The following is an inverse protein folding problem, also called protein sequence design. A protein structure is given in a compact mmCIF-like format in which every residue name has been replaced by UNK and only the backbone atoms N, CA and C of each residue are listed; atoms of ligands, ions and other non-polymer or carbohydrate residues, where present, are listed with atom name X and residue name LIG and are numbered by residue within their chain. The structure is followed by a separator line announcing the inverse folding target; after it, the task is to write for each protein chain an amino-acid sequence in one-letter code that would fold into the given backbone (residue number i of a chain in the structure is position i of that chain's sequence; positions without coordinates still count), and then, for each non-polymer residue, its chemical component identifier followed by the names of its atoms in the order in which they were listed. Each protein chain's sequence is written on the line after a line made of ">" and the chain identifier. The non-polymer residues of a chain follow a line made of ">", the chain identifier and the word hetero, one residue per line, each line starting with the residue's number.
data_IF_634521119365
#
_entry.id   IF_634521119365
#
_cell.length_a   1.000
_cell.length_b   1.000
_cell.length_c   1.000
_cell.angle_alpha   90.00
_cell.angle_beta   90.00
_cell.angle_gamma   90.00
#
_symmetry.space_group_name_H-M   'P 1'
#
loop_
_entity.id
_entity.type
_entity.pdbx_description
1 polymer ?
2 polymer ?
3 water ?
#
# COMPACT_ATOMS: atom_id res chain seq x y z
N UNK A 21 4.13 0.97 26.98
CA UNK A 21 4.94 2.04 27.56
C UNK A 21 4.29 3.40 27.32
N UNK A 22 5.11 4.44 27.35
CA UNK A 22 4.65 5.77 26.96
C UNK A 22 4.60 5.87 25.44
N UNK A 23 3.57 6.54 24.93
CA UNK A 23 3.38 6.62 23.49
C UNK A 23 4.55 7.35 22.82
N UNK A 24 4.95 8.48 23.38
CA UNK A 24 6.10 9.20 22.84
C UNK A 24 7.38 8.39 22.96
N UNK A 25 7.51 7.60 24.03
CA UNK A 25 8.65 6.69 24.16
C UNK A 25 8.62 5.63 23.06
N UNK A 26 7.41 5.20 22.66
CA UNK A 26 7.29 4.22 21.59
C UNK A 26 7.52 4.85 20.22
N UNK A 27 7.17 6.13 20.07
CA UNK A 27 7.25 6.75 18.75
C UNK A 27 8.69 7.04 18.36
N UNK A 28 9.43 7.72 19.24
CA UNK A 28 10.80 8.09 18.90
C UNK A 28 11.71 6.87 18.82
N UNK A 29 11.40 5.80 19.55
CA UNK A 29 12.12 4.55 19.37
C UNK A 29 11.80 3.92 18.02
N UNK A 30 10.59 4.13 17.51
CA UNK A 30 10.28 3.70 16.14
C UNK A 30 11.02 4.56 15.12
N UNK A 31 11.23 5.84 15.43
CA UNK A 31 12.05 6.68 14.56
C UNK A 31 13.51 6.24 14.59
N UNK A 32 14.00 5.79 15.74
CA UNK A 32 15.35 5.23 15.81
C UNK A 32 15.44 3.93 15.02
N UNK A 33 14.44 3.06 15.14
CA UNK A 33 14.43 1.82 14.39
C UNK A 33 14.40 2.07 12.89
N UNK A 34 13.74 3.13 12.46
CA UNK A 34 13.72 3.47 11.04
C UNK A 34 15.12 3.87 10.56
N UNK A 35 15.83 4.70 11.33
CA UNK A 35 17.19 5.07 10.97
C UNK A 35 18.11 3.85 10.96
N UNK A 36 17.91 2.93 11.92
CA UNK A 36 18.68 1.70 11.97
C UNK A 36 18.19 0.65 11.00
N UNK A 37 17.12 0.94 10.25
CA UNK A 37 16.54 0.01 9.27
C UNK A 37 16.13 -1.30 9.93
N UNK A 38 15.65 -1.24 11.16
CA UNK A 38 15.12 -2.40 11.87
C UNK A 38 13.60 -2.28 11.88
N UNK A 39 13.00 -2.63 10.75
CA UNK A 39 11.58 -2.36 10.54
C UNK A 39 10.68 -3.32 11.30
N UNK A 40 11.20 -4.47 11.73
CA UNK A 40 10.44 -5.31 12.66
C UNK A 40 10.24 -4.60 13.99
N UNK A 41 11.30 -3.99 14.52
CA UNK A 41 11.17 -3.17 15.72
C UNK A 41 10.28 -1.97 15.47
N UNK A 42 10.41 -1.34 14.30
CA UNK A 42 9.63 -0.16 13.99
C UNK A 42 8.14 -0.48 13.90
N UNK A 43 7.80 -1.63 13.30
CA UNK A 43 6.41 -2.03 13.21
C UNK A 43 5.85 -2.45 14.57
N UNK A 44 6.69 -3.05 15.41
CA UNK A 44 6.23 -3.47 16.73
C UNK A 44 5.88 -2.27 17.62
N UNK A 45 6.71 -1.22 17.56
CA UNK A 45 6.43 -0.03 18.38
C UNK A 45 5.19 0.69 17.89
N UNK A 46 5.05 0.88 16.58
CA UNK A 46 3.88 1.57 16.05
C UNK A 46 2.62 0.75 16.18
N UNK A 47 2.73 -0.57 16.27
CA UNK A 47 1.56 -1.39 16.51
C UNK A 47 1.01 -1.17 17.92
N UNK A 48 1.91 -1.10 18.91
CA UNK A 48 1.49 -0.84 20.28
C UNK A 48 0.91 0.56 20.44
N UNK A 49 1.42 1.53 19.67
CA UNK A 49 0.84 2.86 19.67
C UNK A 49 -0.60 2.80 19.18
N UNK A 50 -0.84 2.01 18.12
CA UNK A 50 -2.20 1.85 17.61
C UNK A 50 -3.09 1.13 18.62
N UNK A 51 -2.54 0.11 19.30
CA UNK A 51 -3.31 -0.69 20.24
C UNK A 51 -3.68 0.05 21.51
N UNK A 52 -3.19 1.29 21.69
CA UNK A 52 -3.62 2.10 22.83
C UNK A 52 -4.92 2.83 22.58
N UNK A 53 -5.58 2.59 21.44
CA UNK A 53 -6.91 3.10 21.19
C UNK A 53 -6.99 4.53 20.72
N UNK A 54 -5.94 5.33 20.91
CA UNK A 54 -6.00 6.74 20.55
C UNK A 54 -5.72 6.93 19.06
N UNK A 55 -6.31 7.99 18.51
CA UNK A 55 -6.06 8.36 17.13
C UNK A 55 -4.59 8.69 16.94
N UNK A 56 -4.07 8.34 15.76
CA UNK A 56 -2.68 8.60 15.43
C UNK A 56 -2.54 10.00 14.83
N UNK A 57 -1.49 10.71 15.26
CA UNK A 57 -1.13 11.91 14.53
C UNK A 57 -0.67 11.53 13.13
N UNK A 58 -0.55 12.53 12.27
CA UNK A 58 -0.09 12.25 10.91
C UNK A 58 1.35 11.75 10.91
N UNK A 59 2.15 12.15 11.89
CA UNK A 59 3.50 11.59 12.02
C UNK A 59 3.44 10.11 12.39
N UNK A 60 2.69 9.77 13.45
CA UNK A 60 2.53 8.37 13.82
C UNK A 60 1.85 7.58 12.72
N UNK A 61 0.95 8.22 11.97
CA UNK A 61 0.29 7.53 10.87
C UNK A 61 1.30 7.13 9.79
N UNK A 62 2.24 8.02 9.50
CA UNK A 62 3.25 7.71 8.48
C UNK A 62 4.30 6.72 9.00
N UNK A 63 4.65 6.79 10.28
CA UNK A 63 5.58 5.83 10.84
C UNK A 63 5.01 4.42 10.80
N UNK A 64 3.72 4.28 11.11
CA UNK A 64 3.07 2.98 10.99
C UNK A 64 3.01 2.52 9.54
N UNK A 65 2.73 3.46 8.62
CA UNK A 65 2.68 3.11 7.20
C UNK A 65 4.05 2.67 6.69
N UNK A 66 5.09 3.44 7.01
CA UNK A 66 6.43 3.11 6.51
C UNK A 66 6.91 1.79 7.08
N UNK A 67 6.63 1.54 8.36
CA UNK A 67 7.13 0.33 9.02
C UNK A 67 6.57 -0.92 8.37
N UNK A 68 5.25 -1.04 8.31
CA UNK A 68 4.65 -2.26 7.77
C UNK A 68 4.86 -2.36 6.26
N UNK A 69 5.02 -1.25 5.57
CA UNK A 69 5.34 -1.30 4.14
C UNK A 69 6.69 -1.97 3.92
N UNK A 70 7.66 -1.71 4.79
CA UNK A 70 8.96 -2.36 4.68
C UNK A 70 8.89 -3.81 5.12
N UNK A 71 8.07 -4.10 6.14
CA UNK A 71 7.95 -5.47 6.63
C UNK A 71 7.27 -6.36 5.59
N UNK A 72 6.16 -5.88 5.02
CA UNK A 72 5.47 -6.65 3.99
C UNK A 72 6.23 -6.55 2.66
N UNK A 73 6.96 -5.46 2.43
CA UNK A 73 7.69 -5.31 1.18
C UNK A 73 8.83 -6.29 1.04
N UNK A 74 9.45 -6.69 2.15
CA UNK A 74 10.52 -7.68 2.09
C UNK A 74 9.98 -9.04 1.68
N UNK A 75 8.78 -9.39 2.14
CA UNK A 75 8.19 -10.68 1.76
C UNK A 75 7.72 -10.66 0.32
N UNK A 76 7.16 -9.54 -0.14
CA UNK A 76 6.73 -9.44 -1.53
C UNK A 76 7.91 -9.60 -2.48
N UNK A 77 9.04 -8.94 -2.17
CA UNK A 77 10.23 -9.06 -3.00
C UNK A 77 10.78 -10.49 -2.96
N UNK A 78 10.86 -11.07 -1.77
CA UNK A 78 11.30 -12.47 -1.66
C UNK A 78 10.34 -13.42 -2.35
N UNK A 79 9.03 -13.13 -2.30
CA UNK A 79 8.07 -13.95 -2.99
C UNK A 79 8.27 -13.90 -4.50
N UNK A 80 8.54 -12.71 -5.04
CA UNK A 80 8.75 -12.59 -6.48
C UNK A 80 10.00 -13.34 -6.92
N UNK A 81 11.05 -13.31 -6.10
CA UNK A 81 12.29 -14.00 -6.44
C UNK A 81 12.08 -15.50 -6.44
N UNK A 82 11.48 -16.04 -5.38
CA UNK A 82 11.29 -17.48 -5.27
C UNK A 82 10.24 -17.95 -6.27
N UNK A 83 9.21 -17.13 -6.51
CA UNK A 83 8.22 -17.50 -7.52
C UNK A 83 8.87 -17.61 -8.89
N UNK A 84 9.73 -16.66 -9.26
CA UNK A 84 10.37 -16.70 -10.58
C UNK A 84 11.32 -17.90 -10.69
N UNK A 85 12.07 -18.19 -9.63
CA UNK A 85 12.92 -19.37 -9.63
C UNK A 85 12.09 -20.64 -9.79
N UNK A 86 10.87 -20.64 -9.24
CA UNK A 86 10.00 -21.81 -9.36
C UNK A 86 9.60 -22.07 -10.80
N UNK A 87 9.41 -21.01 -11.59
CA UNK A 87 8.99 -21.19 -12.97
C UNK A 87 10.16 -21.48 -13.91
N UNK A 88 11.38 -21.07 -13.56
CA UNK A 88 12.54 -21.37 -14.38
C UNK A 88 13.16 -22.72 -14.05
N UNK A 89 12.69 -23.39 -12.99
CA UNK A 89 13.05 -24.76 -12.70
C UNK A 89 11.92 -25.72 -13.05
N UNK A 90 11.18 -25.41 -14.11
CA UNK A 90 10.02 -26.22 -14.48
C UNK A 90 10.40 -27.67 -14.75
N UNK A 91 11.49 -27.89 -15.48
CA UNK A 91 11.94 -29.24 -15.76
C UNK A 91 13.00 -29.76 -14.80
N UNK A 92 13.07 -29.16 -13.62
CA UNK A 92 13.96 -29.60 -12.55
C UNK A 92 13.08 -29.98 -11.36
N UNK A 93 12.77 -31.27 -11.24
CA UNK A 93 11.78 -31.71 -10.26
C UNK A 93 12.19 -31.36 -8.84
N UNK A 94 13.41 -31.74 -8.45
CA UNK A 94 13.82 -31.52 -7.07
C UNK A 94 14.00 -30.05 -6.74
N UNK A 95 14.55 -29.27 -7.69
CA UNK A 95 14.75 -27.85 -7.44
C UNK A 95 13.42 -27.10 -7.39
N UNK A 96 12.46 -27.48 -8.23
CA UNK A 96 11.18 -26.78 -8.25
C UNK A 96 10.37 -27.06 -6.99
N UNK A 97 10.44 -28.28 -6.48
CA UNK A 97 9.70 -28.61 -5.26
C UNK A 97 10.18 -27.78 -4.08
N UNK A 98 11.50 -27.57 -3.98
CA UNK A 98 12.05 -26.75 -2.92
C UNK A 98 11.64 -25.29 -3.09
N UNK A 99 11.67 -24.79 -4.33
CA UNK A 99 11.23 -23.43 -4.59
C UNK A 99 9.75 -23.26 -4.29
N UNK A 100 8.94 -24.28 -4.62
CA UNK A 100 7.51 -24.20 -4.31
C UNK A 100 7.28 -24.18 -2.80
N UNK A 101 8.02 -25.01 -2.06
CA UNK A 101 7.87 -25.05 -0.60
C UNK A 101 8.28 -23.72 0.01
N UNK A 102 9.39 -23.15 -0.43
CA UNK A 102 9.87 -21.90 0.12
C UNK A 102 8.93 -20.75 -0.21
N UNK A 103 8.33 -20.77 -1.41
CA UNK A 103 7.34 -19.75 -1.75
C UNK A 103 6.11 -19.85 -0.87
N UNK A 104 5.73 -21.06 -0.48
CA UNK A 104 4.57 -21.23 0.40
C UNK A 104 4.87 -20.74 1.81
N UNK A 105 6.13 -20.87 2.26
CA UNK A 105 6.49 -20.36 3.57
C UNK A 105 6.50 -18.84 3.59
N UNK A 106 7.04 -18.22 2.54
CA UNK A 106 7.02 -16.76 2.45
C UNK A 106 5.57 -16.26 2.34
N UNK A 107 4.74 -17.01 1.63
CA UNK A 107 3.33 -16.63 1.49
C UNK A 107 2.64 -16.59 2.86
N UNK A 108 2.88 -17.61 3.69
CA UNK A 108 2.26 -17.65 5.01
C UNK A 108 2.71 -16.47 5.86
N UNK A 109 4.00 -16.10 5.78
CA UNK A 109 4.47 -14.90 6.46
C UNK A 109 3.77 -13.65 5.91
N UNK A 110 3.60 -13.59 4.59
CA UNK A 110 3.01 -12.41 3.97
C UNK A 110 1.54 -12.26 4.35
N UNK A 111 0.81 -13.38 4.42
CA UNK A 111 -0.60 -13.30 4.78
C UNK A 111 -0.78 -12.92 6.25
N UNK A 112 0.12 -13.38 7.12
CA UNK A 112 0.02 -12.99 8.53
C UNK A 112 0.29 -11.50 8.71
N UNK A 113 1.22 -10.94 7.93
CA UNK A 113 1.53 -9.52 8.05
C UNK A 113 0.35 -8.67 7.61
N UNK A 114 -0.25 -9.00 6.46
CA UNK A 114 -1.39 -8.25 5.97
C UNK A 114 -2.60 -8.41 6.90
N UNK A 115 -2.83 -9.64 7.38
CA UNK A 115 -3.96 -9.87 8.28
C UNK A 115 -3.82 -9.07 9.57
N UNK A 116 -2.59 -8.87 10.04
CA UNK A 116 -2.39 -8.00 11.20
C UNK A 116 -2.65 -6.54 10.85
N UNK A 117 -2.15 -6.09 9.70
CA UNK A 117 -2.38 -4.71 9.27
C UNK A 117 -3.87 -4.46 9.07
N UNK A 118 -4.55 -5.39 8.40
CA UNK A 118 -5.98 -5.26 8.19
C UNK A 118 -6.74 -5.34 9.52
N UNK A 119 -6.24 -6.15 10.46
CA UNK A 119 -6.84 -6.20 11.79
C UNK A 119 -6.72 -4.85 12.50
N UNK A 120 -5.55 -4.21 12.41
CA UNK A 120 -5.37 -2.91 13.03
C UNK A 120 -6.23 -1.84 12.37
N UNK A 121 -6.47 -1.97 11.06
CA UNK A 121 -7.27 -0.98 10.35
C UNK A 121 -8.73 -1.05 10.75
N UNK A 122 -9.27 -2.26 10.91
CA UNK A 122 -10.71 -2.40 11.16
C UNK A 122 -11.07 -2.22 12.63
N UNK A 123 -10.13 -2.41 13.56
CA UNK A 123 -10.43 -2.28 14.98
C UNK A 123 -10.08 -0.91 15.56
N UNK A 124 -8.96 -0.32 15.13
CA UNK A 124 -8.55 0.96 15.69
C UNK A 124 -8.55 2.10 14.67
N UNK A 125 -8.05 1.87 13.46
CA UNK A 125 -7.66 2.98 12.60
C UNK A 125 -8.85 3.59 11.85
N UNK A 126 -9.57 2.78 11.09
CA UNK A 126 -10.72 3.29 10.33
C UNK A 126 -11.89 3.65 11.26
N UNK A 127 -12.22 2.84 12.27
CA UNK A 127 -13.35 3.23 13.13
C UNK A 127 -13.14 4.54 13.89
N UNK A 128 -11.92 4.81 14.36
CA UNK A 128 -11.65 6.03 15.10
C UNK A 128 -11.19 7.19 14.23
N UNK A 129 -11.17 7.01 12.91
CA UNK A 129 -10.74 8.08 12.02
C UNK A 129 -11.78 9.19 11.99
N UNK A 130 -11.47 10.33 12.63
CA UNK A 130 -12.40 11.45 12.70
C UNK A 130 -12.30 12.35 11.48
N UNK A 131 -11.17 12.38 10.80
CA UNK A 131 -10.91 13.32 9.72
C UNK A 131 -11.00 12.60 8.37
N UNK A 132 -11.41 13.36 7.34
CA UNK A 132 -11.50 12.78 6.01
C UNK A 132 -10.12 12.37 5.50
N UNK A 133 -9.08 13.14 5.83
CA UNK A 133 -7.74 12.81 5.39
C UNK A 133 -7.29 11.47 5.94
N UNK A 134 -7.52 11.23 7.23
CA UNK A 134 -7.10 9.97 7.84
C UNK A 134 -7.92 8.81 7.32
N UNK A 135 -9.22 9.03 7.09
CA UNK A 135 -10.07 7.96 6.58
C UNK A 135 -9.68 7.56 5.16
N UNK A 136 -9.36 8.54 4.31
CA UNK A 136 -8.84 8.22 2.98
C UNK A 136 -7.52 7.47 3.08
N UNK A 137 -6.67 7.88 4.03
CA UNK A 137 -5.38 7.22 4.22
C UNK A 137 -5.57 5.76 4.63
N UNK A 138 -6.41 5.51 5.62
CA UNK A 138 -6.58 4.15 6.13
C UNK A 138 -7.35 3.27 5.15
N UNK A 139 -8.30 3.84 4.41
CA UNK A 139 -9.01 3.06 3.40
C UNK A 139 -8.13 2.71 2.22
N UNK A 140 -7.18 3.60 1.87
CA UNK A 140 -6.18 3.26 0.87
C UNK A 140 -5.27 2.15 1.39
N UNK A 141 -4.91 2.20 2.67
CA UNK A 141 -4.08 1.16 3.26
C UNK A 141 -4.81 -0.19 3.26
N UNK A 142 -6.12 -0.18 3.52
CA UNK A 142 -6.89 -1.41 3.45
C UNK A 142 -6.89 -1.97 2.04
N UNK A 143 -7.05 -1.11 1.04
CA UNK A 143 -6.96 -1.56 -0.34
C UNK A 143 -5.59 -2.05 -0.73
N UNK A 144 -4.55 -1.41 -0.20
CA UNK A 144 -3.18 -1.82 -0.52
C UNK A 144 -2.89 -3.23 0.00
N UNK A 145 -3.22 -3.49 1.27
CA UNK A 145 -2.88 -4.76 1.87
C UNK A 145 -3.83 -5.89 1.45
N UNK A 146 -5.02 -5.57 0.97
CA UNK A 146 -5.81 -6.58 0.28
C UNK A 146 -5.25 -6.85 -1.10
N UNK A 147 -4.68 -5.83 -1.75
CA UNK A 147 -4.01 -6.03 -3.03
C UNK A 147 -2.78 -6.92 -2.87
N UNK A 148 -2.05 -6.76 -1.75
CA UNK A 148 -0.91 -7.63 -1.50
C UNK A 148 -1.35 -9.06 -1.24
N UNK A 149 -2.54 -9.26 -0.66
CA UNK A 149 -3.09 -10.61 -0.55
C UNK A 149 -3.51 -11.14 -1.91
N UNK A 150 -4.06 -10.27 -2.75
CA UNK A 150 -4.49 -10.70 -4.08
C UNK A 150 -3.32 -11.10 -4.95
N UNK A 151 -2.13 -10.55 -4.70
CA UNK A 151 -0.95 -10.92 -5.46
C UNK A 151 -0.53 -12.36 -5.23
N UNK A 152 -0.90 -12.95 -4.09
CA UNK A 152 -0.48 -14.30 -3.72
C UNK A 152 -1.67 -15.22 -3.54
N UNK A 153 -2.85 -14.83 -3.99
CA UNK A 153 -4.07 -15.62 -3.82
C UNK A 153 -4.51 -16.19 -5.16
N UNK A 154 -5.45 -17.14 -5.08
CA UNK A 154 -5.98 -17.79 -6.26
C UNK A 154 -7.35 -18.36 -5.94
N UNK A 155 -8.20 -18.43 -6.96
CA UNK A 155 -9.51 -19.06 -6.83
C UNK A 155 -10.61 -18.13 -6.37
N UNK A 156 -11.60 -18.69 -5.67
CA UNK A 156 -12.70 -17.88 -5.15
C UNK A 156 -12.28 -17.05 -3.96
N UNK A 157 -11.37 -17.57 -3.14
CA UNK A 157 -10.84 -16.78 -2.03
C UNK A 157 -10.15 -15.53 -2.54
N UNK A 158 -9.50 -15.63 -3.72
CA UNK A 158 -8.90 -14.47 -4.34
C UNK A 158 -9.96 -13.47 -4.80
N UNK A 159 -11.05 -13.97 -5.37
CA UNK A 159 -12.11 -13.08 -5.85
C UNK A 159 -12.68 -12.24 -4.72
N UNK A 160 -12.92 -12.86 -3.55
CA UNK A 160 -13.35 -12.09 -2.40
C UNK A 160 -12.29 -11.14 -1.89
N UNK A 161 -11.02 -11.53 -1.98
CA UNK A 161 -9.93 -10.64 -1.61
C UNK A 161 -9.87 -9.44 -2.54
N UNK A 162 -10.02 -9.67 -3.85
CA UNK A 162 -9.94 -8.60 -4.83
C UNK A 162 -11.09 -7.61 -4.65
N UNK A 163 -12.30 -8.12 -4.39
CA UNK A 163 -13.44 -7.23 -4.20
C UNK A 163 -13.28 -6.38 -2.95
N UNK A 164 -12.66 -6.92 -1.91
CA UNK A 164 -12.38 -6.12 -0.71
C UNK A 164 -11.39 -5.00 -1.04
N UNK A 165 -10.39 -5.28 -1.85
CA UNK A 165 -9.42 -4.26 -2.23
C UNK A 165 -10.08 -3.16 -3.07
N UNK A 166 -10.97 -3.54 -4.00
CA UNK A 166 -11.64 -2.56 -4.84
C UNK A 166 -12.61 -1.71 -4.03
N UNK A 167 -13.30 -2.31 -3.06
CA UNK A 167 -14.25 -1.57 -2.24
C UNK A 167 -13.55 -0.52 -1.39
N UNK A 168 -12.41 -0.88 -0.79
CA UNK A 168 -11.67 0.08 0.03
C UNK A 168 -11.11 1.21 -0.83
N UNK A 169 -10.54 0.86 -1.99
CA UNK A 169 -10.02 1.88 -2.90
C UNK A 169 -11.12 2.82 -3.37
N UNK A 170 -12.29 2.27 -3.72
CA UNK A 170 -13.36 3.08 -4.28
C UNK A 170 -13.93 4.05 -3.25
N UNK A 171 -14.18 3.58 -2.03
CA UNK A 171 -14.69 4.47 -0.99
C UNK A 171 -13.69 5.57 -0.67
N UNK A 172 -12.40 5.20 -0.56
CA UNK A 172 -11.37 6.21 -0.35
C UNK A 172 -11.30 7.18 -1.52
N UNK A 173 -11.49 6.68 -2.74
CA UNK A 173 -11.44 7.53 -3.92
C UNK A 173 -12.59 8.53 -3.94
N UNK A 174 -13.78 8.10 -3.52
CA UNK A 174 -14.93 8.99 -3.53
C UNK A 174 -14.83 10.05 -2.44
N UNK A 175 -14.30 9.68 -1.28
CA UNK A 175 -14.10 10.67 -0.21
C UNK A 175 -13.01 11.66 -0.60
N UNK A 176 -11.94 11.17 -1.25
CA UNK A 176 -10.83 12.05 -1.59
C UNK A 176 -11.25 13.10 -2.63
N UNK A 177 -12.05 12.71 -3.61
CA UNK A 177 -12.49 13.66 -4.63
C UNK A 177 -13.54 14.63 -4.10
N UNK A 178 -14.25 14.28 -3.04
CA UNK A 178 -15.23 15.19 -2.44
C UNK A 178 -14.60 16.12 -1.42
N UNK A 179 -13.50 15.73 -0.78
CA UNK A 179 -12.94 16.47 0.33
C UNK A 179 -11.54 17.01 0.10
N UNK A 180 -10.83 16.56 -0.95
CA UNK A 180 -9.46 16.99 -1.20
C UNK A 180 -9.33 17.60 -2.58
N UNK A 181 -8.36 18.51 -2.71
CA UNK A 181 -8.03 19.09 -4.00
C UNK A 181 -7.28 18.07 -4.85
N UNK A 182 -7.33 18.20 -6.17
CA UNK A 182 -6.65 17.22 -7.03
C UNK A 182 -5.14 17.15 -6.82
N UNK A 183 -4.53 18.19 -6.24
CA UNK A 183 -3.10 18.21 -5.99
C UNK A 183 -2.73 17.69 -4.61
N UNK A 184 -3.69 17.18 -3.85
CA UNK A 184 -3.38 16.65 -2.53
C UNK A 184 -2.57 15.37 -2.68
N UNK A 185 -1.43 15.24 -1.97
CA UNK A 185 -0.59 14.05 -2.16
C UNK A 185 -1.27 12.76 -1.77
N UNK A 186 -2.13 12.78 -0.76
CA UNK A 186 -2.84 11.56 -0.36
C UNK A 186 -3.84 11.16 -1.43
N UNK A 187 -4.52 12.15 -2.03
CA UNK A 187 -5.44 11.84 -3.13
C UNK A 187 -4.68 11.40 -4.36
N UNK A 188 -3.54 12.02 -4.65
CA UNK A 188 -2.72 11.61 -5.78
C UNK A 188 -2.13 10.22 -5.57
N UNK A 189 -1.60 9.96 -4.36
CA UNK A 189 -1.07 8.65 -4.07
C UNK A 189 -2.14 7.56 -4.05
N UNK A 190 -3.37 7.93 -3.70
CA UNK A 190 -4.46 6.97 -3.77
C UNK A 190 -4.81 6.62 -5.20
N UNK A 191 -4.87 7.62 -6.08
CA UNK A 191 -5.09 7.37 -7.50
C UNK A 191 -3.96 6.58 -8.12
N UNK A 192 -2.74 6.74 -7.60
CA UNK A 192 -1.62 5.96 -8.10
C UNK A 192 -1.77 4.48 -7.78
N UNK A 193 -2.09 4.16 -6.53
CA UNK A 193 -2.23 2.77 -6.14
C UNK A 193 -3.52 2.15 -6.68
N UNK A 194 -4.59 2.93 -6.79
CA UNK A 194 -5.83 2.43 -7.38
C UNK A 194 -5.62 2.04 -8.83
N UNK A 195 -4.89 2.86 -9.59
CA UNK A 195 -4.60 2.52 -10.97
C UNK A 195 -3.71 1.29 -11.05
N UNK A 196 -2.75 1.16 -10.14
CA UNK A 196 -1.93 -0.05 -10.09
C UNK A 196 -2.81 -1.27 -9.83
N UNK A 197 -3.83 -1.12 -8.99
CA UNK A 197 -4.75 -2.21 -8.72
C UNK A 197 -5.49 -2.63 -9.99
N UNK A 198 -5.88 -1.65 -10.81
CA UNK A 198 -6.61 -1.97 -12.03
C UNK A 198 -5.71 -2.68 -13.04
N UNK A 199 -4.45 -2.24 -13.14
CA UNK A 199 -3.54 -2.81 -14.13
C UNK A 199 -3.05 -4.20 -13.71
N UNK A 200 -2.59 -4.34 -12.46
CA UNK A 200 -1.90 -5.55 -12.05
C UNK A 200 -2.83 -6.63 -11.51
N UNK A 201 -3.97 -6.26 -10.93
CA UNK A 201 -4.86 -7.22 -10.30
C UNK A 201 -6.06 -7.56 -11.20
N UNK A 202 -6.69 -6.55 -11.77
CA UNK A 202 -7.84 -6.77 -12.64
C UNK A 202 -7.48 -6.80 -14.11
N UNK A 203 -6.19 -6.63 -14.44
CA UNK A 203 -5.70 -6.73 -15.82
C UNK A 203 -6.51 -5.87 -16.77
N UNK A 204 -6.79 -4.64 -16.34
CA UNK A 204 -7.46 -3.62 -17.15
C UNK A 204 -6.50 -2.47 -17.40
N UNK A 205 -5.66 -2.52 -18.44
CA UNK A 205 -4.59 -1.51 -18.59
C UNK A 205 -5.06 -0.07 -18.80
N UNK A 206 -6.37 0.18 -18.90
CA UNK A 206 -6.96 1.43 -19.36
C UNK A 206 -7.97 1.97 -18.38
N UNK A 207 -8.62 1.12 -17.58
CA UNK A 207 -9.30 1.57 -16.37
C UNK A 207 -8.28 2.12 -15.37
N UNK A 208 -7.02 1.70 -15.51
CA UNK A 208 -5.88 2.25 -14.79
C UNK A 208 -5.30 3.46 -15.50
N UNK A 209 -5.13 3.38 -16.82
CA UNK A 209 -4.57 4.50 -17.56
C UNK A 209 -5.49 5.71 -17.51
N UNK A 210 -6.79 5.49 -17.66
CA UNK A 210 -7.74 6.59 -17.56
C UNK A 210 -7.71 7.22 -16.18
N UNK A 211 -7.77 6.39 -15.13
CA UNK A 211 -7.73 6.90 -13.77
C UNK A 211 -6.45 7.67 -13.51
N UNK A 212 -5.31 7.12 -13.94
CA UNK A 212 -4.03 7.80 -13.72
C UNK A 212 -3.95 9.09 -14.52
N UNK A 213 -4.41 9.08 -15.78
CA UNK A 213 -4.35 10.29 -16.59
C UNK A 213 -5.33 11.35 -16.08
N UNK A 214 -6.49 10.93 -15.60
CA UNK A 214 -7.44 11.88 -15.03
C UNK A 214 -6.88 12.55 -13.80
N UNK A 215 -6.25 11.78 -12.92
CA UNK A 215 -5.64 12.36 -11.72
C UNK A 215 -4.51 13.31 -12.08
N UNK A 216 -3.69 12.94 -13.06
CA UNK A 216 -2.59 13.81 -13.49
C UNK A 216 -3.13 15.09 -14.13
N UNK A 217 -4.10 14.94 -15.04
CA UNK A 217 -4.61 16.11 -15.76
C UNK A 217 -5.36 17.06 -14.83
N UNK A 218 -6.13 16.52 -13.89
CA UNK A 218 -6.86 17.37 -12.96
C UNK A 218 -5.93 18.03 -11.96
N UNK A 219 -4.76 17.43 -11.69
CA UNK A 219 -3.78 18.07 -10.83
C UNK A 219 -3.05 19.19 -11.56
N UNK A 220 -2.75 18.99 -12.85
CA UNK A 220 -2.14 20.04 -13.63
C UNK A 220 -3.15 21.17 -13.90
N UNK A 221 -4.42 20.82 -14.06
CA UNK A 221 -5.44 21.83 -14.33
C UNK A 221 -5.71 22.73 -13.14
N UNK A 222 -5.40 22.28 -11.93
CA UNK A 222 -5.60 23.06 -10.71
C UNK A 222 -4.31 23.11 -9.90
N UNK A 223 -3.18 23.37 -10.57
CA UNK A 223 -1.90 23.50 -9.89
C UNK A 223 -1.87 24.68 -8.93
N UNK A 224 -2.85 25.57 -9.00
CA UNK A 224 -2.93 26.68 -8.04
C UNK A 224 -3.26 26.19 -6.63
N UNK A 225 -3.84 25.00 -6.49
CA UNK A 225 -4.25 24.48 -5.19
C UNK A 225 -3.11 23.77 -4.46
N UNK A 226 -1.89 23.81 -4.97
CA UNK A 226 -0.81 23.03 -4.39
C UNK A 226 -0.06 23.88 -3.36
N UNK A 227 0.22 23.26 -2.21
CA UNK A 227 0.80 23.94 -1.06
C UNK A 227 2.32 23.80 -1.04
N UNK A 228 2.98 24.78 -0.42
CA UNK A 228 4.43 24.78 -0.34
C UNK A 228 4.96 23.59 0.47
N UNK A 229 4.23 23.21 1.53
CA UNK A 229 4.66 22.13 2.40
C UNK A 229 4.44 20.75 1.78
N UNK A 230 3.69 20.65 0.69
CA UNK A 230 3.34 19.36 0.11
C UNK A 230 3.59 19.31 -1.40
N UNK A 231 4.21 20.32 -1.98
CA UNK A 231 4.27 20.38 -3.44
C UNK A 231 5.34 19.46 -4.01
N UNK A 232 6.42 19.20 -3.27
CA UNK A 232 7.38 18.22 -3.75
C UNK A 232 6.87 16.80 -3.59
N UNK A 233 5.99 16.56 -2.62
CA UNK A 233 5.34 15.26 -2.50
C UNK A 233 4.35 15.04 -3.64
N UNK A 234 3.53 16.06 -3.93
CA UNK A 234 2.52 15.92 -4.99
C UNK A 234 3.17 15.84 -6.36
N UNK A 235 4.18 16.68 -6.62
CA UNK A 235 4.85 16.64 -7.92
C UNK A 235 5.51 15.29 -8.16
N UNK A 236 6.02 14.66 -7.10
CA UNK A 236 6.65 13.35 -7.26
C UNK A 236 5.61 12.29 -7.65
N UNK A 237 4.45 12.31 -7.01
CA UNK A 237 3.41 11.34 -7.34
C UNK A 237 2.87 11.59 -8.75
N UNK A 238 2.82 12.85 -9.17
CA UNK A 238 2.44 13.13 -10.55
C UNK A 238 3.45 12.56 -11.54
N UNK A 239 4.74 12.54 -11.16
CA UNK A 239 5.73 11.89 -12.01
C UNK A 239 5.52 10.38 -12.06
N UNK A 240 5.14 9.78 -10.92
CA UNK A 240 4.89 8.34 -10.90
C UNK A 240 3.64 7.97 -11.68
N UNK A 241 2.59 8.79 -11.58
CA UNK A 241 1.39 8.57 -12.39
C UNK A 241 1.74 8.57 -13.87
N UNK A 242 2.64 9.48 -14.28
CA UNK A 242 2.98 9.58 -15.68
C UNK A 242 3.90 8.45 -16.12
N UNK A 243 4.71 7.91 -15.21
CA UNK A 243 5.54 6.76 -15.53
C UNK A 243 4.70 5.50 -15.75
N UNK A 244 3.73 5.27 -14.87
CA UNK A 244 2.81 4.16 -15.10
C UNK A 244 2.07 4.33 -16.41
N UNK A 245 1.71 5.57 -16.75
CA UNK A 245 1.06 5.82 -18.04
C UNK A 245 1.97 5.44 -19.19
N UNK A 246 3.22 5.90 -19.15
CA UNK A 246 4.16 5.59 -20.23
C UNK A 246 4.42 4.10 -20.32
N UNK A 247 4.61 3.44 -19.17
CA UNK A 247 4.91 2.01 -19.17
C UNK A 247 3.71 1.20 -19.64
N UNK A 248 2.52 1.51 -19.12
CA UNK A 248 1.31 0.82 -19.57
C UNK A 248 0.97 1.14 -21.02
N UNK A 249 1.43 2.28 -21.53
CA UNK A 249 1.34 2.58 -22.95
C UNK A 249 2.59 2.05 -23.65
N UNK A 250 2.68 0.73 -23.68
CA UNK A 250 3.82 0.02 -24.26
C UNK A 250 3.52 -1.47 -24.37
N UNK B 4 7.20 4.65 -11.46
CA UNK B 4 7.65 3.35 -11.92
C UNK B 4 6.81 2.19 -11.40
N UNK B 5 5.86 2.50 -10.52
CA UNK B 5 4.99 1.50 -9.92
C UNK B 5 4.03 2.08 -8.91
N UNK B 6 3.94 1.44 -7.75
CA UNK B 6 3.08 1.93 -6.68
C UNK B 6 3.78 3.00 -5.85
N UNK B 7 3.08 3.51 -4.83
CA UNK B 7 3.60 4.57 -3.98
C UNK B 7 4.72 4.08 -3.08
N UNK B 8 5.87 4.74 -3.13
CA UNK B 8 6.96 4.39 -2.23
C UNK B 8 6.94 5.18 -0.94
N UNK B 9 7.96 5.00 -0.09
CA UNK B 9 8.05 5.77 1.15
C UNK B 9 8.97 6.97 0.97
#
# INVERSE_FOLDING_TARGET
>A
MGSSHHHHHHSSGLVPRGSHMDKNELVQKAKLAEQAERYDDMAACMKSVTEQGAELSNEERNLLSVAYKNVVGARRSSWRVVSSIEQKTEGAEKKQQMAREYREKIETELRDICNDVLSLLEKFLIPNASQAESKVFYLKMKGDYYRYLAEVAAGDDKKGIVDQSQQAYQEAFEISKKEMQPTHPIRLGLALNFSVFYYEILNSPEKACSLAKTAFDEAIAELDTLSEESYKDSTLIMQLLRDNLTLWTSDTQGDEAEAGEGGEN
>B
QYYGGSLPNVN
#
